data_IF_485360876285
#
_entry.id   IF_485360876285
#
_cell.length_a   1.000
_cell.length_b   1.000
_cell.length_c   1.000
_cell.angle_alpha   90.00
_cell.angle_beta   90.00
_cell.angle_gamma   90.00
#
_symmetry.space_group_name_H-M   'P 1'
#
loop_
_entity.id
_entity.type
_entity.pdbx_description
1 polymer ?
#
# COMPACT_ATOMS: atom_id res chain seq x y z
N UNK A 1 -22.99 -13.47 21.02
CA UNK A 1 -21.75 -13.42 20.40
C UNK A 1 -21.19 -13.06 20.14
N UNK A 2 -20.38 -11.78 20.01
CA UNK A 2 -19.90 -11.02 19.14
C UNK A 2 -18.73 -11.23 18.48
N UNK A 3 -19.36 -10.99 16.70
CA UNK A 3 -18.34 -11.03 15.66
C UNK A 3 -17.46 -9.73 15.61
N UNK A 4 -15.98 -9.63 16.46
CA UNK A 4 -15.45 -8.54 16.57
C UNK A 4 -14.29 -9.27 16.28
N UNK A 5 -13.41 -8.62 15.21
CA UNK A 5 -11.69 -8.41 14.80
C UNK A 5 -11.69 -10.04 14.46
N UNK A 6 -11.76 -9.83 12.57
CA UNK A 6 -10.63 -9.77 11.63
C UNK A 6 -11.05 -8.92 10.77
N UNK A 7 -11.05 -7.63 10.61
CA UNK A 7 -11.08 -6.44 10.05
C UNK A 7 -9.67 -6.18 9.91
N UNK A 8 -9.00 -6.56 8.89
CA UNK A 8 -7.33 -5.83 8.91
C UNK A 8 -7.79 -3.99 8.21
N UNK A 9 -7.97 -3.61 9.30
CA UNK A 9 -8.70 -1.95 8.64
C UNK A 9 -7.16 -1.09 7.81
N UNK A 10 -6.72 -1.66 7.08
CA UNK A 10 -5.61 -1.16 6.63
C UNK A 10 -6.08 0.45 6.52
N UNK A 11 -5.48 1.94 6.57
CA UNK A 11 -6.24 2.56 6.05
C UNK A 11 -5.52 3.13 4.74
N UNK A 12 -5.96 2.10 4.36
CA UNK A 12 -6.20 2.20 2.67
C UNK A 12 -6.62 3.38 2.12
N UNK A 13 -6.30 4.26 1.32
CA UNK A 13 -7.07 5.22 0.43
C UNK A 13 -8.09 4.40 -0.68
N UNK A 14 -9.52 4.16 -0.62
CA UNK A 14 -10.21 3.39 -1.28
C UNK A 14 -10.02 4.10 -2.59
N UNK A 15 -10.19 3.98 -3.94
CA UNK A 15 -9.93 4.26 -4.47
C UNK A 15 -11.60 4.36 -5.54
N UNK A 16 -11.60 6.09 -6.06
CA UNK A 16 -13.37 6.11 -6.72
C UNK A 16 -12.69 4.94 -8.43
N UNK A 17 -14.41 4.88 -8.65
CA UNK A 17 -14.13 4.64 -9.87
C UNK A 17 -13.37 4.74 -11.16
N UNK A 18 -13.44 5.99 -11.14
CA UNK A 18 -12.70 7.16 -11.99
C UNK A 18 -10.97 6.65 -12.32
N UNK A 19 -10.77 6.57 -10.71
CA UNK A 19 -9.00 6.60 -10.67
C UNK A 19 -8.52 4.52 -10.79
N UNK A 20 -9.74 3.92 -11.33
CA UNK A 20 -9.45 2.91 -11.73
C UNK A 20 -9.19 2.57 -12.72
N UNK A 21 -7.97 1.55 -13.72
CA UNK A 21 -7.64 1.72 -14.72
C UNK A 21 -8.66 0.34 -14.91
N UNK A 22 -10.27 0.76 -15.87
CA UNK A 22 -10.54 -0.76 -16.02
C UNK A 22 -10.33 -0.24 -17.99
N UNK A 23 -10.89 -1.26 -18.27
CA UNK A 23 -11.10 -1.53 -19.87
C UNK A 23 -12.55 -0.71 -20.04
N UNK A 24 -13.17 -0.83 -21.13
CA UNK A 24 -13.84 0.57 -21.44
C UNK A 24 -15.16 -0.21 -21.25
N UNK A 25 -15.16 -1.90 -21.83
CA UNK A 25 -16.19 -2.40 -21.47
C UNK A 25 -16.73 -2.43 -19.75
N UNK A 26 -15.84 -3.05 -19.15
CA UNK A 26 -15.71 -2.95 -17.62
C UNK A 26 -16.64 -1.63 -17.49
N UNK A 27 -15.84 -0.25 -17.60
CA UNK A 27 -16.22 0.17 -17.08
C UNK A 27 -17.83 0.42 -17.53
N UNK A 28 -18.52 0.68 -18.55
CA UNK A 28 -19.81 0.99 -19.33
C UNK A 28 -20.44 -0.37 -18.45
N UNK A 29 -20.29 -1.46 -18.33
CA UNK A 29 -21.12 -2.38 -17.24
C UNK A 29 -20.78 -1.80 -15.89
N UNK A 30 -20.07 -1.53 -15.55
CA UNK A 30 -19.89 -1.01 -13.91
C UNK A 30 -20.75 0.26 -14.03
N UNK A 31 -20.48 1.32 -15.21
CA UNK A 31 -21.26 2.44 -14.68
C UNK A 31 -22.69 2.28 -14.79
N UNK A 32 -23.68 1.23 -15.89
CA UNK A 32 -25.04 0.94 -16.15
C UNK A 32 -25.22 0.40 -14.68
N UNK A 33 -24.87 -1.05 -14.31
CA UNK A 33 -24.97 -0.67 -13.09
C UNK A 33 -25.46 -0.07 -12.01
N UNK A 34 -24.26 1.13 -12.04
CA UNK A 34 -24.53 2.20 -10.27
C UNK A 34 -25.75 2.82 -11.12
N UNK A 35 -26.05 3.03 -12.68
CA UNK A 35 -27.45 3.33 -12.68
C UNK A 35 -28.16 2.69 -12.56
N UNK A 36 -28.53 1.48 -12.76
CA UNK A 36 -29.67 1.23 -12.13
C UNK A 36 -29.97 0.97 -10.74
N UNK A 37 -28.99 0.74 -9.84
CA UNK A 37 -29.13 0.97 -8.66
C UNK A 37 -29.41 2.63 -7.76
N UNK A 38 -29.18 3.58 -8.78
CA UNK A 38 -29.48 4.97 -8.45
C UNK A 38 -30.84 4.76 -8.70
N UNK A 39 -31.44 4.39 -10.00
CA UNK A 39 -32.91 4.38 -10.18
C UNK A 39 -33.65 3.27 -9.63
N UNK A 40 -33.06 2.29 -9.07
CA UNK A 40 -33.88 0.90 -8.35
C UNK A 40 -35.62 0.89 -8.15
N UNK A 41 -36.12 2.47 -7.51
CA UNK A 41 -37.55 3.00 -7.50
C UNK A 41 -37.98 3.09 -8.79
N UNK A 42 -37.20 3.72 -9.25
CA UNK A 42 -38.42 3.38 -10.81
C UNK A 42 -38.48 1.88 -11.52
N UNK A 43 -37.24 1.26 -11.23
CA UNK A 43 -37.08 0.10 -12.21
C UNK A 43 -38.05 -1.06 -11.62
N UNK A 44 -38.42 -0.95 -9.83
CA UNK A 44 -39.15 -1.65 -9.28
C UNK A 44 -40.78 -1.30 -9.71
N UNK A 45 -40.92 -0.16 -9.95
CA UNK A 45 -42.24 0.17 -10.33
C UNK A 45 -42.61 -0.63 -11.77
N UNK A 46 -41.53 -1.46 -12.79
CA UNK A 46 -42.19 -2.13 -13.48
C UNK A 46 -41.49 -3.60 -13.79
N UNK A 47 -41.25 -4.49 -12.46
CA UNK A 47 -40.97 -5.31 -12.02
C UNK A 47 -39.45 -5.47 -12.76
N UNK A 48 -38.86 -5.03 -12.88
CA UNK A 48 -37.27 -4.99 -13.50
C UNK A 48 -36.44 -5.69 -12.24
N UNK A 49 -35.86 -6.34 -12.69
CA UNK A 49 -34.73 -6.84 -11.23
C UNK A 49 -33.09 -5.98 -11.78
N UNK A 50 -32.61 -5.70 -10.41
CA UNK A 50 -31.42 -5.14 -10.78
C UNK A 50 -29.92 -6.24 -10.94
N UNK A 51 -29.40 -6.03 -11.43
CA UNK A 51 -28.28 -7.09 -11.76
C UNK A 51 -27.44 -6.91 -10.63
N UNK A 52 -27.53 -7.30 -9.36
CA UNK A 52 -26.71 -7.18 -8.37
C UNK A 52 -25.99 -8.67 -7.67
N UNK A 53 -25.81 -9.18 -8.83
CA UNK A 53 -24.96 -10.17 -8.16
C UNK A 53 -23.63 -10.10 -9.71
N UNK A 54 -22.32 -10.22 -9.43
CA UNK A 54 -21.25 -10.03 -9.74
C UNK A 54 -20.36 -11.01 -9.97
N UNK A 55 -19.68 -11.13 -11.02
CA UNK A 55 -18.52 -12.17 -11.05
C UNK A 55 -17.11 -11.47 -11.51
N UNK A 56 -16.11 -10.73 -10.59
CA UNK A 56 -14.64 -10.33 -11.21
C UNK A 56 -14.15 -11.90 -11.49
N UNK A 57 -13.00 -11.99 -12.75
CA UNK A 57 -12.55 -12.76 -12.39
C UNK A 57 -11.25 -12.49 -14.09
N UNK A 58 -10.18 -13.08 -14.03
CA UNK A 58 -9.10 -12.67 -14.69
C UNK A 58 -7.56 -12.83 -14.12
N UNK A 59 -6.99 -11.89 -14.32
CA UNK A 59 -5.15 -12.38 -13.98
C UNK A 59 -5.78 -11.66 -12.65
N UNK A 60 -4.26 -11.99 -11.51
CA UNK A 60 -4.14 -11.44 -10.15
C UNK A 60 -3.78 -10.05 -10.68
N UNK A 61 -3.52 -9.11 -9.83
CA UNK A 61 -3.00 -7.60 -9.58
C UNK A 61 -4.27 -6.90 -10.67
N UNK A 62 -5.15 -7.67 -11.28
CA UNK A 62 -5.51 -5.95 -12.07
C UNK A 62 -6.70 -5.45 -11.55
N UNK A 63 -6.76 -5.21 -10.40
CA UNK A 63 -7.63 -4.53 -9.06
C UNK A 63 -9.17 -4.91 -9.34
N UNK A 64 -9.45 -6.35 -9.42
CA UNK A 64 -10.59 -7.05 -9.10
C UNK A 64 -10.88 -6.62 -7.29
N UNK A 65 -10.16 -6.63 -6.64
CA UNK A 65 -10.50 -5.76 -5.40
C UNK A 65 -10.69 -4.89 -4.82
N UNK A 66 -9.66 -3.83 -5.69
CA UNK A 66 -10.25 -2.62 -5.71
C UNK A 66 -11.57 -1.79 -6.67
N UNK A 67 -12.01 -2.50 -7.07
CA UNK A 67 -13.25 -2.55 -7.83
C UNK A 67 -14.89 -2.78 -6.93
N UNK A 68 -14.56 -3.97 -5.80
CA UNK A 68 -15.61 -3.96 -4.92
C UNK A 68 -15.59 -2.88 -3.63
N UNK A 69 -14.20 -2.15 -3.91
CA UNK A 69 -14.10 -1.08 -2.76
C UNK A 69 -14.67 -0.07 -3.57
N UNK A 70 -14.23 0.26 -4.64
CA UNK A 70 -15.03 1.64 -5.65
C UNK A 70 -16.22 1.49 -5.84
N UNK A 71 -17.15 0.58 -6.18
CA UNK A 71 -18.60 0.47 -6.41
C UNK A 71 -19.06 0.15 -5.12
N UNK A 72 -18.52 0.22 -3.79
CA UNK A 72 -18.98 0.69 -2.25
C UNK A 72 -18.70 2.18 -2.23
N UNK A 73 -17.66 2.52 -2.35
CA UNK A 73 -17.57 4.15 -2.65
C UNK A 73 -18.54 4.68 -3.26
N UNK A 74 -19.08 4.48 -4.56
CA UNK A 74 -19.95 5.19 -5.57
C UNK A 74 -20.86 4.96 -5.57
N UNK A 75 -21.29 3.62 -4.75
CA UNK A 75 -22.93 3.44 -4.08
C UNK A 75 -23.20 4.00 -2.93
N UNK A 76 -22.42 4.61 -1.78
CA UNK A 76 -22.17 4.80 -0.91
C UNK A 76 -23.01 3.54 0.33
N UNK A 77 -22.40 2.05 -0.04
CA UNK A 77 -22.55 0.82 0.88
C UNK A 77 -21.23 0.44 1.36
N UNK A 78 -21.39 -0.24 2.79
CA UNK A 78 -20.50 -0.63 3.60
C UNK A 78 -20.07 -1.95 2.33
N UNK A 79 -18.41 -2.38 2.09
CA UNK A 79 -18.24 -3.27 2.08
C UNK A 79 -17.39 -4.52 3.00
N UNK A 80 -18.48 -5.76 2.83
CA UNK A 80 -18.10 -6.69 3.99
C UNK A 80 -17.27 -7.55 2.84
N UNK A 81 -16.09 -7.60 3.60
CA UNK A 81 -15.16 -8.77 2.94
C UNK A 81 -15.01 -10.04 3.39
N UNK A 82 -15.04 -11.11 2.28
CA UNK A 82 -15.06 -12.70 3.07
C UNK A 82 -13.88 -13.20 2.01
N UNK A 83 -12.74 -13.58 2.70
CA UNK A 83 -11.60 -14.37 1.98
C UNK A 83 -12.60 -15.97 1.87
N UNK A 84 -12.68 -16.68 1.19
CA UNK A 84 -13.59 -17.89 1.30
C UNK A 84 -12.17 -18.64 1.68
N UNK A 85 -11.16 -19.27 0.74
CA UNK A 85 -10.63 -20.28 1.15
C UNK A 85 -9.82 -20.43 2.63
N UNK A 86 -9.51 -18.73 3.41
CA UNK A 86 -9.46 -18.69 4.61
C UNK A 86 -10.66 -19.01 5.84
N UNK A 87 -12.00 -18.72 5.34
CA UNK A 87 -13.36 -19.05 5.66
C UNK A 87 -13.21 -20.50 6.34
N UNK A 88 -13.08 -21.54 5.06
CA UNK A 88 -13.77 -22.55 4.92
C UNK A 88 -12.73 -23.13 6.02
N UNK A 89 -10.57 -23.21 5.45
CA UNK A 89 -10.08 -23.74 6.61
C UNK A 89 -10.11 -23.55 7.79
N UNK A 90 -10.91 -22.42 8.49
CA UNK A 90 -10.92 -22.19 10.07
C UNK A 90 -12.12 -22.50 10.45
N UNK A 91 -12.73 -23.54 10.04
CA UNK A 91 -14.30 -23.27 10.51
C UNK A 91 -15.10 -24.64 9.91
N UNK A 92 -14.53 -25.70 9.65
CA UNK A 92 -14.70 -26.87 8.87
C UNK A 92 -16.56 -27.34 9.52
N UNK A 93 -16.42 -27.32 10.77
CA UNK A 93 -17.88 -27.96 11.18
C UNK A 93 -18.92 -27.00 11.41
N UNK A 94 -18.62 -25.80 11.42
CA UNK A 94 -19.79 -24.97 10.98
C UNK A 94 -20.20 -23.83 10.17
N UNK A 95 -18.92 -23.84 8.79
CA UNK A 95 -18.99 -23.37 7.59
C UNK A 95 -20.25 -22.76 7.11
N UNK A 96 -21.57 -24.14 6.84
CA UNK A 96 -22.58 -23.54 6.40
C UNK A 96 -23.08 -22.65 7.01
N UNK A 97 -23.35 -22.65 8.32
CA UNK A 97 -24.59 -21.80 9.28
C UNK A 97 -23.52 -20.46 9.32
N UNK A 98 -22.09 -20.46 9.42
CA UNK A 98 -21.32 -19.30 9.66
C UNK A 98 -21.60 -18.44 7.98
N UNK A 99 -22.16 -19.14 7.24
CA UNK A 99 -22.12 -18.37 5.74
C UNK A 99 -23.13 -17.91 5.53
N UNK A 100 -24.51 -18.70 5.62
CA UNK A 100 -26.01 -17.99 6.03
C UNK A 100 -25.82 -16.89 6.47
N UNK A 101 -25.02 -16.70 7.91
CA UNK A 101 -25.35 -15.65 8.52
C UNK A 101 -24.59 -14.02 8.31
N UNK A 102 -23.47 -14.57 7.25
CA UNK A 102 -22.42 -12.79 6.69
C UNK A 102 -23.89 -13.13 5.43
N UNK A 103 -24.57 -13.65 4.56
CA UNK A 103 -24.75 -13.42 3.71
C UNK A 103 -26.39 -13.08 3.89
N UNK A 104 -26.75 -13.15 5.10
CA UNK A 104 -28.13 -12.41 6.08
C UNK A 104 -27.79 -11.18 5.98
N UNK A 105 -26.39 -11.08 6.93
CA UNK A 105 -26.43 -9.79 7.68
C UNK A 105 -25.79 -8.61 6.18
N UNK A 106 -25.37 -8.81 5.30
CA UNK A 106 -24.90 -8.25 4.27
C UNK A 106 -26.39 -7.52 3.30
N UNK A 107 -27.23 -8.90 3.27
CA UNK A 107 -28.79 -8.74 2.93
C UNK A 107 -29.57 -7.47 3.75
N UNK A 108 -29.36 -7.23 5.13
CA UNK A 108 -29.68 -6.65 5.94
C UNK A 108 -29.27 -5.16 5.94
N UNK A 109 -27.57 -5.23 5.87
CA UNK A 109 -26.93 -4.31 6.29
C UNK A 109 -27.01 -2.99 4.46
N UNK A 110 -28.00 -4.11 3.68
CA UNK A 110 -28.22 -3.23 1.91
C UNK A 110 -26.58 -2.75 1.64
N UNK A 111 -25.48 -4.06 2.09
CA UNK A 111 -24.08 -3.73 2.15
C UNK A 111 -23.59 -4.37 0.67
N UNK A 112 -22.28 -4.21 0.50
CA UNK A 112 -21.62 -5.02 -0.77
C UNK A 112 -20.73 -6.32 0.04
N UNK A 113 -21.68 -7.61 -0.33
CA UNK A 113 -20.72 -8.75 -0.07
C UNK A 113 -19.76 -9.19 -0.95
N UNK A 114 -18.20 -8.88 -0.56
CA UNK A 114 -16.94 -9.31 -1.23
C UNK A 114 -16.95 -10.26 -0.84
N UNK A 115 -16.37 -11.50 -1.85
CA UNK A 115 -16.16 -12.75 -1.55
C UNK A 115 -14.89 -12.80 -2.53
N UNK A 116 -13.85 -12.76 -1.65
CA UNK A 116 -12.47 -13.30 -2.73
C UNK A 116 -12.09 -14.92 -2.73
N UNK A 117 -11.17 -15.17 -3.59
CA UNK A 117 -10.95 -16.65 -3.93
C UNK A 117 -11.96 -17.55 -3.58
N UNK A 118 -12.86 -17.28 -4.71
CA UNK A 118 -14.18 -17.89 -5.17
C UNK A 118 -13.93 -19.01 -6.09
N UNK A 119 -12.56 -19.24 -6.55
CA UNK A 119 -12.04 -20.51 -6.83
C UNK A 119 -12.17 -21.65 -5.82
N UNK A 120 -12.21 -21.62 -4.91
CA UNK A 120 -12.38 -22.31 -3.55
C UNK A 120 -13.21 -23.33 -3.98
N UNK A 121 -14.68 -23.27 -4.02
CA UNK A 121 -15.60 -23.70 -4.19
C UNK A 121 -15.26 -24.63 -5.83
N UNK A 122 -14.71 -24.45 -6.20
CA UNK A 122 -14.16 -25.05 -7.65
C UNK A 122 -13.26 -26.32 -7.24
N UNK A 123 -12.73 -26.15 -6.28
CA UNK A 123 -11.57 -27.04 -6.49
C UNK A 123 -11.90 -27.87 -5.68
N UNK A 124 -13.14 -27.92 -4.68
CA UNK A 124 -13.62 -28.64 -3.54
C UNK A 124 -14.44 -29.99 -4.01
N UNK A 125 -14.72 -29.47 -5.98
CA UNK A 125 -15.98 -30.29 -6.35
C UNK A 125 -15.56 -31.43 -6.79
N UNK A 126 -13.99 -31.43 -6.91
CA UNK A 126 -12.74 -32.65 -7.71
C UNK A 126 -12.57 -33.30 -7.15
N UNK A 127 -12.57 -33.15 -5.40
CA UNK A 127 -12.23 -34.31 -4.77
C UNK A 127 -13.13 -35.82 -4.26
N UNK A 128 -12.81 -36.83 -4.83
CA UNK A 128 -13.52 -37.92 -4.58
C UNK A 128 -13.48 -38.41 -3.40
N UNK A 129 -13.04 -37.99 -1.69
CA UNK A 129 -12.41 -38.24 -0.56
C UNK A 129 -14.08 -37.86 0.15
N UNK A 130 -14.52 -38.92 1.21
CA UNK A 130 -15.20 -38.90 1.95
C UNK A 130 -15.51 -37.37 2.97
N UNK A 131 -14.96 -36.67 3.05
CA UNK A 131 -14.78 -35.19 2.71
C UNK A 131 -15.77 -34.13 1.85
N UNK A 132 -16.20 -35.26 0.60
CA UNK A 132 -16.54 -34.52 -0.03
C UNK A 132 -18.44 -33.82 0.16
N UNK A 133 -18.82 -34.71 1.36
CA UNK A 133 -20.15 -34.64 1.40
C UNK A 133 -20.62 -33.07 2.22
N UNK A 134 -19.94 -32.43 3.24
CA UNK A 134 -19.82 -31.64 3.86
C UNK A 134 -19.38 -30.56 2.69
N UNK A 135 -18.88 -30.10 2.13
CA UNK A 135 -18.24 -29.41 0.83
C UNK A 135 -18.97 -29.31 -0.43
N UNK A 136 -19.58 -30.48 -0.72
CA UNK A 136 -20.63 -30.20 -1.61
C UNK A 136 -22.21 -29.58 -1.23
N UNK A 137 -22.87 -29.93 0.16
CA UNK A 137 -23.29 -29.39 1.12
C UNK A 137 -22.86 -27.18 1.07
N UNK A 138 -22.40 -26.68 1.20
CA UNK A 138 -21.29 -25.80 1.40
C UNK A 138 -21.42 -24.89 0.21
N UNK A 139 -21.65 -25.65 -1.19
CA UNK A 139 -21.33 -25.38 -2.53
C UNK A 139 -23.10 -24.98 -2.58
N UNK A 140 -23.85 -26.12 -2.13
CA UNK A 140 -25.55 -26.28 -2.30
C UNK A 140 -25.91 -24.91 -1.55
N UNK A 141 -25.67 -24.89 -0.17
CA UNK A 141 -25.57 -23.58 0.62
C UNK A 141 -24.94 -22.00 -0.11
N UNK A 142 -23.66 -21.79 -0.77
CA UNK A 142 -23.53 -20.69 -1.54
C UNK A 142 -24.71 -20.46 -2.38
N UNK A 143 -24.73 -21.78 -3.37
CA UNK A 143 -25.95 -21.38 -4.14
C UNK A 143 -27.57 -20.78 -4.00
N UNK A 144 -28.00 -21.51 -2.41
CA UNK A 144 -29.24 -21.00 -1.77
C UNK A 144 -29.50 -19.38 -1.53
N UNK A 145 -27.87 -19.30 -0.71
CA UNK A 145 -27.51 -17.87 -0.85
C UNK A 145 -27.96 -17.05 -1.41
N UNK A 146 -27.07 -17.36 -2.81
CA UNK A 146 -26.66 -16.16 -4.31
C UNK A 146 -28.16 -15.85 -4.45
N UNK A 147 -29.07 -17.09 -4.56
CA UNK A 147 -30.41 -17.47 -4.98
C UNK A 147 -31.29 -16.50 -4.30
N UNK A 148 -31.46 -16.33 -2.80
CA UNK A 148 -32.12 -15.68 -1.90
C UNK A 148 -31.45 -14.00 -1.14
N UNK A 149 -30.24 -13.93 -1.85
CA UNK A 149 -29.59 -12.61 -1.40
C UNK A 149 -30.73 -11.50 -2.19
N UNK A 150 -31.17 -10.27 -0.92
CA UNK A 150 -31.84 -9.52 -1.43
C UNK A 150 -31.37 -8.32 -2.21
N UNK A 151 -32.38 -8.19 -2.86
CA UNK A 151 -32.21 -6.67 -4.40
C UNK A 151 -31.59 -5.94 -3.49
N UNK A 152 -31.31 -5.37 -2.59
CA UNK A 152 -31.18 -3.72 -1.81
C UNK A 152 -29.38 -4.07 -1.15
N UNK A 153 -28.87 -5.76 -1.57
CA UNK A 153 -27.27 -5.96 -1.44
C UNK A 153 -26.67 -6.33 -2.99
N UNK A 154 -25.63 -6.19 -3.02
CA UNK A 154 -24.80 -6.39 -4.12
C UNK A 154 -23.76 -7.45 -3.58
N UNK A 155 -23.91 -8.72 -4.54
CA UNK A 155 -22.93 -9.88 -4.34
C UNK A 155 -21.41 -9.36 -5.43
N UNK A 156 -20.61 -9.28 -4.50
CA UNK A 156 -19.54 -9.12 -5.30
C UNK A 156 -17.94 -10.32 -5.86
N UNK A 157 -18.53 -11.32 -6.44
CA UNK A 157 -17.14 -12.62 -6.01
C UNK A 157 -16.12 -12.61 -7.16
N UNK A 158 -14.73 -12.52 -6.18
CA UNK A 158 -13.86 -12.69 -7.21
C UNK A 158 -13.11 -13.83 -7.44
N UNK A 159 -12.51 -14.18 -8.50
CA UNK A 159 -11.68 -15.53 -8.65
C UNK A 159 -10.21 -15.07 -10.00
N UNK A 160 -9.75 -15.76 -9.90
CA UNK A 160 -8.05 -16.10 -10.54
C UNK A 160 -8.92 -17.02 -11.50
N UNK A 161 -9.42 -18.15 -11.74
CA UNK A 161 -9.28 -19.73 -11.80
C UNK A 161 -11.23 -19.76 -12.71
N UNK A 162 -11.57 -19.16 -13.78
CA UNK A 162 -13.30 -19.35 -13.81
C UNK A 162 -13.31 -20.55 -14.33
N UNK A 163 -12.52 -21.58 -14.91
CA UNK A 163 -12.45 -22.90 -15.74
C UNK A 163 -12.67 -23.81 -14.23
N UNK A 164 -12.23 -23.78 -13.44
CA UNK A 164 -12.88 -24.60 -12.13
C UNK A 164 -14.03 -24.25 -12.01
N UNK A 165 -15.09 -23.23 -11.75
CA UNK A 165 -16.14 -22.74 -11.30
C UNK A 165 -17.11 -23.43 -11.70
N UNK A 166 -17.83 -24.30 -11.48
CA UNK A 166 -19.41 -24.80 -11.72
C UNK A 166 -20.02 -23.99 -12.88
N UNK A 167 -20.60 -24.50 -13.60
CA UNK A 167 -21.48 -23.86 -14.53
C UNK A 167 -23.03 -23.21 -13.73
N UNK A 168 -23.33 -24.42 -12.98
CA UNK A 168 -24.70 -23.85 -11.60
C UNK A 168 -24.34 -22.97 -11.03
N UNK A 169 -22.78 -22.49 -10.81
CA UNK A 169 -22.88 -20.81 -9.73
C UNK A 169 -22.56 -20.19 -10.90
N UNK A 170 -22.01 -20.17 -11.99
CA UNK A 170 -21.71 -19.24 -12.76
C UNK A 170 -23.07 -18.19 -13.70
N UNK A 171 -24.05 -19.41 -13.75
CA UNK A 171 -25.70 -18.55 -14.38
C UNK A 171 -25.98 -18.23 -13.40
N UNK A 172 -25.67 -17.72 -12.17
CA UNK A 172 -26.48 -16.71 -11.16
C UNK A 172 -26.18 -15.36 -10.96
N UNK A 173 -24.84 -15.34 -11.85
CA UNK A 173 -23.74 -13.96 -11.80
C UNK A 173 -24.76 -13.59 -13.01
N UNK A 174 -25.49 -12.08 -13.09
CA UNK A 174 -25.83 -11.33 -13.86
C UNK A 174 -24.51 -10.80 -14.77
N UNK A 175 -23.63 -10.05 -14.31
CA UNK A 175 -22.25 -9.27 -14.09
C UNK A 175 -21.18 -10.34 -14.48
N UNK A 176 -20.14 -10.45 -15.36
CA UNK A 176 -19.34 -11.05 -15.69
C UNK A 176 -18.43 -10.23 -16.22
N UNK A 177 -17.50 -9.88 -15.69
CA UNK A 177 -16.05 -8.73 -15.78
C UNK A 177 -15.28 -9.42 -15.67
N UNK A 178 -14.25 -9.18 -16.98
CA UNK A 178 -12.87 -10.40 -17.27
C UNK A 178 -12.13 -9.20 -17.07
N UNK A 179 -10.88 -9.65 -16.15
CA UNK A 179 -9.81 -9.12 -15.86
C UNK A 179 -8.75 -9.25 -16.48
N UNK A 180 -8.29 -8.42 -17.68
CA UNK A 180 -6.97 -9.60 -18.39
C UNK A 180 -6.01 -8.53 -18.01
N UNK A 181 -4.20 -8.96 -18.62
CA UNK A 181 -3.06 -8.25 -18.22
C UNK A 181 -3.17 -6.75 -19.18
N UNK A 182 -3.01 -5.60 -18.63
CA UNK A 182 -2.87 -4.13 -19.35
C UNK A 182 -2.25 -4.13 -20.27
N UNK A 183 -2.78 -3.81 -21.30
CA UNK A 183 -1.82 -3.29 -22.43
C UNK A 183 -0.64 -2.47 -22.32
N UNK A 184 -0.24 -2.15 -23.69
CA UNK A 184 1.17 -1.39 -22.99
C UNK A 184 0.60 0.22 -23.22
N UNK A 185 -0.57 0.92 -23.86
CA UNK A 185 -1.25 2.46 -23.75
C UNK A 185 -1.59 1.93 -22.25
N UNK A 186 -1.98 1.53 -22.07
CA UNK A 186 -2.89 1.45 -20.66
C UNK A 186 -1.69 1.54 -19.10
N UNK A 187 -0.97 0.64 -19.69
CA UNK A 187 -0.01 0.06 -18.71
C UNK A 187 1.29 1.50 -18.86
N UNK A 188 1.52 2.51 -19.77
CA UNK A 188 2.02 3.45 -19.68
C UNK A 188 1.72 4.24 -19.08
N UNK A 189 -0.48 4.51 -19.22
CA UNK A 189 -0.55 5.58 -18.40
C UNK A 189 -0.62 5.74 -17.14
N UNK A 190 -0.73 4.08 -16.50
CA UNK A 190 -0.41 3.93 -15.53
C UNK A 190 0.79 4.33 -14.76
N UNK A 191 2.14 3.91 -15.47
CA UNK A 191 3.18 4.52 -15.18
C UNK A 191 3.18 5.85 -14.64
N UNK A 192 2.73 6.76 -16.07
CA UNK A 192 2.67 8.27 -15.77
C UNK A 192 2.50 8.83 -15.24
N UNK A 193 0.91 8.16 -14.28
CA UNK A 193 0.37 8.23 -13.27
C UNK A 193 1.12 7.77 -11.46
N UNK A 194 1.73 6.58 -11.55
CA UNK A 194 2.48 6.65 -10.65
C UNK A 194 3.46 7.68 -10.28
N UNK A 195 4.33 7.86 -11.81
CA UNK A 195 5.57 8.24 -11.76
C UNK A 195 5.00 10.22 -11.75
N UNK A 196 4.40 10.69 -11.64
CA UNK A 196 4.19 12.41 -11.70
C UNK A 196 4.14 13.04 -10.36
N UNK A 197 4.21 11.91 -9.25
CA UNK A 197 4.15 12.25 -8.12
C UNK A 197 5.53 12.13 -7.59
N UNK A 198 6.88 12.09 -8.05
CA UNK A 198 8.13 12.36 -8.30
C UNK A 198 8.73 13.37 -9.08
N UNK A 199 10.02 13.93 -8.32
CA UNK A 199 10.67 15.14 -9.52
C UNK A 199 11.30 13.92 -10.25
N UNK A 200 11.83 14.81 -11.43
CA UNK A 200 12.23 14.17 -12.29
C UNK A 200 13.55 13.43 -12.43
N UNK A 201 14.15 14.07 -11.37
CA UNK A 201 15.74 13.42 -11.42
C UNK A 201 15.59 11.87 -10.62
N UNK A 202 14.19 11.62 -9.72
CA UNK A 202 13.88 10.24 -9.35
C UNK A 202 13.27 9.50 -10.25
N UNK A 203 12.28 9.94 -10.87
CA UNK A 203 10.73 9.31 -11.64
C UNK A 203 11.96 8.50 -13.39
N UNK A 204 13.01 8.51 -13.56
CA UNK A 204 13.56 7.73 -14.58
C UNK A 204 13.71 6.55 -13.96
N UNK A 205 12.81 5.62 -14.87
CA UNK A 205 12.38 4.61 -14.77
C UNK A 205 12.87 3.06 -15.70
N UNK A 206 13.04 1.94 -15.41
CA UNK A 206 12.64 0.93 -16.80
C UNK A 206 11.24 0.58 -16.69
N UNK A 207 10.54 0.72 -17.72
CA UNK A 207 9.31 0.34 -17.92
C UNK A 207 9.15 -0.99 -18.09
N UNK A 208 8.23 -2.11 -17.66
CA UNK A 208 8.24 -3.25 -18.16
C UNK A 208 6.74 -3.65 -18.25
N UNK A 209 6.97 -4.57 -19.36
CA UNK A 209 5.41 -4.78 -19.91
C UNK A 209 4.82 -6.47 -20.22
N UNK A 210 3.26 -6.29 -20.36
CA UNK A 210 3.11 -7.60 -20.18
C UNK A 210 2.89 -8.37 -18.84
N UNK A 211 2.75 -7.23 -17.66
CA UNK A 211 2.64 -7.51 -15.94
C UNK A 211 1.79 -6.55 -15.92
N UNK A 212 1.12 -7.89 -14.35
CA UNK A 212 -0.11 -6.62 -13.87
C UNK A 212 -0.11 -5.39 -13.47
N UNK A 213 -0.77 -4.32 -13.06
CA UNK A 213 -0.61 -3.37 -12.67
C UNK A 213 0.15 -3.58 -10.94
N UNK A 214 -0.20 -4.16 -10.42
CA UNK A 214 0.41 -4.97 -9.49
C UNK A 214 1.76 -4.70 -9.22
N UNK A 215 2.29 -5.81 -10.36
CA UNK A 215 3.83 -6.08 -10.53
C UNK A 215 4.10 -4.49 -10.83
N UNK A 216 3.51 -4.00 -12.19
CA UNK A 216 4.35 -2.62 -12.35
C UNK A 216 4.55 -1.99 -11.02
N UNK A 217 3.56 -1.46 -10.34
CA UNK A 217 3.33 -0.64 -9.32
C UNK A 217 4.66 -1.04 -8.41
N UNK A 218 4.64 -2.22 -8.33
CA UNK A 218 5.85 -2.92 -7.02
C UNK A 218 7.47 -2.41 -7.85
N UNK A 219 7.10 -2.65 -8.95
CA UNK A 219 8.68 -2.49 -9.74
C UNK A 219 8.80 -1.00 -9.81
N UNK A 220 8.04 0.05 -9.93
CA UNK A 220 8.11 1.48 -10.05
C UNK A 220 8.58 1.45 -8.62
N UNK A 221 7.79 1.25 -7.31
CA UNK A 221 8.33 1.90 -6.28
C UNK A 221 9.51 1.16 -5.46
N UNK A 222 10.23 -0.32 -6.00
CA UNK A 222 11.53 -0.65 -6.30
C UNK A 222 12.65 0.26 -6.72
N UNK A 223 12.17 0.62 -7.49
CA UNK A 223 13.43 1.20 -9.09
C UNK A 223 13.40 3.04 -8.14
N UNK A 224 12.45 3.47 -7.32
CA UNK A 224 12.12 4.65 -7.39
C UNK A 224 13.03 4.88 -6.31
N UNK A 225 12.84 3.81 -4.93
CA UNK A 225 13.27 3.50 -4.21
C UNK A 225 14.95 3.50 -3.78
N UNK A 226 15.64 2.75 -5.06
CA UNK A 226 17.17 2.68 -5.19
C UNK A 226 17.41 4.24 -5.73
N UNK A 227 16.73 5.00 -6.59
CA UNK A 227 16.56 6.31 -7.02
C UNK A 227 16.99 7.12 -6.13
N UNK A 228 16.10 7.19 -5.03
CA UNK A 228 16.17 7.90 -4.03
C UNK A 228 17.02 7.65 -2.79
N UNK A 229 17.65 6.26 -2.64
CA UNK A 229 18.46 5.83 -1.61
C UNK A 229 20.09 6.37 -2.38
N UNK A 230 19.62 5.84 -3.89
CA UNK A 230 21.55 6.91 -4.71
C UNK A 230 21.68 8.31 -4.35
N UNK A 231 20.39 8.67 -4.52
CA UNK A 231 20.55 10.34 -4.50
C UNK A 231 20.56 10.94 -3.50
N UNK A 232 20.31 10.35 -1.66
CA UNK A 232 20.69 10.84 -0.78
C UNK A 232 22.35 10.22 -0.37
N UNK A 233 22.78 9.10 -0.78
CA UNK A 233 23.87 8.65 -1.17
C UNK A 233 25.02 9.93 -1.51
N UNK A 234 24.92 10.20 -2.97
CA UNK A 234 25.18 11.24 -3.04
C UNK A 234 25.53 12.79 -2.77
N UNK A 235 24.26 13.02 -1.82
CA UNK A 235 23.56 14.48 -1.76
C UNK A 235 25.33 14.50 -0.49
N UNK A 236 25.70 15.60 -1.09
CA UNK A 236 26.74 16.31 -0.46
C UNK A 236 26.34 17.11 1.34
N UNK A 237 26.73 16.79 2.40
CA UNK A 237 26.24 17.65 3.73
C UNK A 237 27.46 17.90 4.33
N UNK A 238 27.58 19.17 4.71
CA UNK A 238 28.31 20.03 5.56
C UNK A 238 28.23 19.28 7.51
N UNK A 239 29.91 18.73 7.54
CA UNK A 239 29.58 18.87 9.11
C UNK A 239 31.06 19.39 9.66
N UNK A 240 30.54 20.31 10.91
CA UNK A 240 30.95 21.21 11.61
C UNK A 240 31.78 20.68 12.48
N UNK A 241 32.98 20.87 13.13
CA UNK A 241 33.90 19.71 14.48
C UNK A 241 33.71 21.28 14.42
N UNK A 242 34.18 21.13 16.09
CA UNK A 242 34.89 21.99 17.61
C UNK A 242 35.75 21.12 18.15
N UNK A 243 36.61 20.73 18.15
CA UNK A 243 37.94 20.12 18.64
C UNK A 243 37.62 18.41 18.89
N UNK A 244 36.43 18.33 18.37
CA UNK A 244 36.17 17.03 18.39
C UNK A 244 36.61 15.74 17.64
N UNK A 245 36.86 16.02 16.09
CA UNK A 245 37.06 15.30 15.21
C UNK A 245 38.60 15.69 15.08
N UNK A 246 39.41 15.35 16.01
CA UNK A 246 41.32 15.55 15.11
C UNK A 246 41.63 13.98 15.24
N UNK A 247 40.54 12.67 16.39
CA UNK A 247 40.93 11.77 16.24
C UNK A 247 40.14 11.11 15.43
N UNK A 248 39.22 11.44 14.89
CA UNK A 248 37.86 11.05 13.79
C UNK A 248 38.50 11.64 12.58
N UNK A 249 39.38 12.59 12.51
CA UNK A 249 39.71 13.25 11.15
C UNK A 249 40.98 12.03 10.65
N UNK A 250 41.82 11.08 11.50
CA UNK A 250 42.46 10.08 11.13
C UNK A 250 41.87 9.08 10.57
N UNK A 251 40.57 8.81 11.16
CA UNK A 251 39.57 7.38 10.74
C UNK A 251 39.34 8.27 9.43
N UNK A 252 38.84 9.31 9.30
CA UNK A 252 38.28 9.98 7.94
C UNK A 252 39.09 9.80 6.75
N UNK A 253 40.38 10.17 6.93
CA UNK A 253 41.64 10.09 6.13
C UNK A 253 41.57 8.67 5.61
N UNK A 254 41.34 7.61 6.53
CA UNK A 254 41.26 6.26 6.18
C UNK A 254 40.17 5.89 5.60
N UNK A 255 39.10 6.39 5.64
CA UNK A 255 38.05 6.04 4.90
C UNK A 255 38.34 7.10 3.37
N UNK A 256 39.56 7.39 2.95
CA UNK A 256 39.35 8.13 1.51
C UNK A 256 38.64 9.21 0.92
N UNK A 257 38.54 10.04 2.42
CA UNK A 257 37.84 11.64 2.43
C UNK A 257 39.06 12.28 2.11
N UNK A 258 39.35 13.09 1.07
CA UNK A 258 39.61 13.74 0.89
C UNK A 258 39.05 15.76 0.55
N UNK A 259 39.49 16.20 1.65
CA UNK A 259 38.54 17.96 1.93
C UNK A 259 39.41 19.23 1.97
N UNK A 260 38.52 19.62 1.42
CA UNK A 260 39.24 21.29 1.65
C UNK A 260 38.66 22.19 3.01
N UNK A 261 39.64 21.95 3.73
CA UNK A 261 39.38 22.09 5.31
C UNK A 261 39.28 24.32 4.69
N UNK A 262 38.27 24.33 5.68
CA UNK A 262 38.48 25.77 5.88
C UNK A 262 37.70 25.94 7.47
N UNK A 263 38.22 26.95 8.33
CA UNK A 263 38.04 27.41 9.17
C UNK A 263 36.96 27.91 9.50
N UNK A 264 35.93 27.91 10.28
CA UNK A 264 33.93 28.69 10.27
C UNK A 264 34.17 28.90 11.53
N UNK A 265 33.04 29.92 11.72
CA UNK A 265 32.30 30.11 12.86
C UNK A 265 31.35 29.70 13.13
N UNK A 266 30.64 29.01 14.08
CA UNK A 266 28.97 29.26 14.21
C UNK A 266 28.83 30.19 15.40
N UNK A 267 27.97 31.02 14.88
CA UNK A 267 27.17 32.14 16.25
C UNK A 267 25.39 31.37 16.77
N UNK A 268 25.23 31.67 17.92
CA UNK A 268 24.61 31.13 18.96
C UNK A 268 24.65 29.54 19.18
N UNK A 269 25.51 28.95 19.25
CA UNK A 269 25.44 27.97 19.51
C UNK A 269 25.83 27.78 21.14
N UNK A 270 25.08 27.46 22.16
CA UNK A 270 24.98 27.44 23.50
C UNK A 270 25.23 26.13 23.56
N UNK A 271 26.26 25.84 24.48
CA UNK A 271 26.27 24.19 25.28
C UNK A 271 26.06 24.60 26.43
N UNK A 272 24.42 24.86 26.73
CA UNK A 272 23.75 24.65 27.95
C UNK A 272 23.32 22.96 27.96
N UNK A 273 24.26 22.00 28.16
CA UNK A 273 24.13 20.67 29.17
C UNK A 273 25.27 20.37 30.20
N UNK A 274 24.70 21.03 31.48
CA UNK A 274 25.45 20.81 32.31
C UNK A 274 25.18 19.34 33.34
N UNK A 275 26.27 18.65 32.70
CA UNK A 275 26.97 17.35 33.50
C UNK A 275 28.23 17.66 33.50
N UNK A 276 28.45 17.26 34.58
CA UNK A 276 30.00 17.73 35.27
C UNK A 276 30.84 16.58 34.70
N UNK A 277 31.65 16.60 33.72
CA UNK A 277 33.12 16.19 33.39
C UNK A 277 33.62 17.28 32.33
N UNK A 278 35.39 17.45 32.34
CA UNK A 278 35.84 18.16 31.78
C UNK A 278 35.69 19.06 30.57
N UNK A 279 35.56 20.13 30.34
CA UNK A 279 35.27 21.25 29.07
C UNK A 279 36.64 21.10 28.12
N UNK A 280 36.42 20.45 26.96
CA UNK A 280 37.16 20.11 25.75
C UNK A 280 37.48 21.49 24.87
N UNK A 281 36.57 22.38 25.04
CA UNK A 281 36.92 23.42 24.24
C UNK A 281 36.40 24.94 25.06
N UNK A 282 37.23 26.27 24.69
CA UNK A 282 36.99 27.35 25.33
C UNK A 282 36.71 28.22 25.01
N UNK A 283 35.49 28.89 25.38
CA UNK A 283 34.50 30.01 24.82
C UNK A 283 35.31 31.27 24.12
N UNK A 284 35.54 31.30 22.86
CA UNK A 284 35.92 32.44 22.08
C UNK A 284 35.29 33.68 23.09
N UNK A 285 35.85 34.78 23.43
CA UNK A 285 34.90 35.89 24.56
C UNK A 285 33.45 36.50 24.09
N UNK A 286 32.59 35.66 22.87
CA UNK A 286 31.37 36.30 22.58
C UNK A 286 30.77 34.87 22.14
N UNK A 287 29.67 34.95 21.85
CA UNK A 287 28.56 33.21 22.01
C UNK A 287 28.75 32.55 20.65
N UNK A 288 30.29 32.94 20.45
CA UNK A 288 30.97 31.93 18.78
C UNK A 288 31.75 30.45 19.16
N UNK A 289 31.47 29.79 18.35
CA UNK A 289 32.68 28.49 18.17
C UNK A 289 33.29 28.29 17.15
N UNK A 290 34.63 28.40 16.88
CA UNK A 290 35.54 28.40 16.38
C UNK A 290 35.75 26.94 15.57
N UNK A 291 35.33 26.06 14.45
CA UNK A 291 35.83 24.65 14.47
C UNK A 291 36.17 24.55 12.96
N UNK A 292 36.30 23.28 12.41
CA UNK A 292 36.23 22.76 10.89
C UNK A 292 35.53 22.58 9.96
N UNK A 293 35.07 22.90 8.74
CA UNK A 293 33.70 22.83 8.28
C UNK A 293 34.69 21.19 6.96
N UNK A 294 33.48 20.19 7.12
CA UNK A 294 33.78 19.20 5.91
C UNK A 294 32.82 18.82 5.43
N UNK A 295 33.04 18.75 4.21
CA UNK A 295 32.24 18.50 3.19
C UNK A 295 32.35 16.46 3.14
N UNK A 296 30.94 16.15 3.40
CA UNK A 296 30.72 14.60 3.36
C UNK A 296 29.46 14.09 2.59
N UNK A 297 29.66 13.10 2.01
CA UNK A 297 28.69 12.18 1.76
C UNK A 297 27.36 11.42 2.65
N UNK A 298 26.38 11.54 1.88
CA UNK A 298 24.80 11.14 2.98
C UNK A 298 25.27 9.62 3.38
N UNK A 299 26.20 8.75 2.75
CA UNK A 299 26.73 7.24 3.34
C UNK A 299 27.28 7.96 4.25
N UNK A 300 28.21 8.63 4.07
CA UNK A 300 29.55 8.56 5.21
C UNK A 300 28.71 9.53 6.47
N UNK A 301 27.55 10.32 6.39
CA UNK A 301 26.80 10.65 7.50
C UNK A 301 26.24 9.80 8.19
N UNK A 302 25.82 8.68 7.62
CA UNK A 302 25.13 7.57 8.28
C UNK A 302 26.13 6.91 9.17
N UNK A 303 27.20 6.49 8.50
CA UNK A 303 28.26 5.89 9.16
C UNK A 303 28.48 6.72 10.51
N UNK A 304 28.57 7.94 10.25
CA UNK A 304 29.24 9.01 11.69
C UNK A 304 27.74 9.18 12.59
N UNK A 305 26.62 8.74 12.23
CA UNK A 305 25.76 8.63 12.67
C UNK A 305 25.34 7.35 13.68
N UNK A 306 25.88 6.16 12.93
CA UNK A 306 26.33 5.14 13.65
C UNK A 306 27.25 5.34 15.05
N UNK A 307 28.42 5.84 14.28
CA UNK A 307 29.53 5.71 15.32
C UNK A 307 29.49 6.86 16.35
N UNK A 308 28.61 7.88 16.23
CA UNK A 308 28.34 8.72 17.75
C UNK A 308 27.02 8.74 17.95
N UNK A 309 26.36 8.18 17.63
CA UNK A 309 24.76 7.79 18.27
C UNK A 309 24.55 7.72 19.47
N UNK A 310 25.60 6.78 20.51
CA UNK A 310 25.52 6.49 21.63
C UNK A 310 25.48 7.69 22.33
N UNK A 311 26.54 8.67 22.19
CA UNK A 311 26.88 9.71 23.34
C UNK A 311 26.81 11.25 22.92
N UNK A 312 25.99 11.08 21.18
CA UNK A 312 25.82 12.42 20.53
C UNK A 312 24.41 12.34 19.89
N UNK A 313 23.72 13.71 19.52
CA UNK A 313 23.04 13.93 19.04
C UNK A 313 23.25 14.88 17.74
N UNK A 314 23.12 14.52 16.63
CA UNK A 314 22.94 15.43 14.75
C UNK A 314 21.97 16.49 15.17
N UNK A 315 22.61 17.91 15.16
CA UNK A 315 21.64 19.08 15.07
C UNK A 315 22.07 19.91 13.92
N UNK A 316 20.82 20.53 13.48
CA UNK A 316 21.42 21.52 12.28
C UNK A 316 21.59 22.90 12.51
N UNK A 317 22.73 23.38 12.14
CA UNK A 317 22.95 24.54 12.32
C UNK A 317 23.56 25.28 11.05
N UNK A 318 23.23 26.82 11.54
CA UNK A 318 23.73 27.72 10.27
C UNK A 318 25.20 28.34 10.77
N UNK A 319 26.53 28.65 9.75
CA UNK A 319 27.55 28.97 10.04
C UNK A 319 26.98 30.47 9.73
N UNK A 320 28.14 31.46 10.07
CA UNK A 320 28.21 32.75 9.96
C UNK A 320 28.55 33.39 8.58
N UNK A 321 28.59 32.20 7.64
CA UNK A 321 28.37 32.33 6.17
C UNK A 321 27.34 32.33 5.72
N UNK A 322 26.06 31.78 6.00
CA UNK A 322 24.82 31.48 6.15
C UNK A 322 24.52 30.31 5.39
N UNK A 323 25.85 29.02 5.48
CA UNK A 323 25.95 27.98 4.70
C UNK A 323 25.25 26.90 6.46
N UNK A 324 24.58 26.02 5.71
CA UNK A 324 23.80 25.18 6.63
C UNK A 324 25.09 23.67 7.02
N UNK A 325 25.19 23.39 8.20
CA UNK A 325 25.94 22.61 8.71
C UNK A 325 25.44 21.50 9.48
N UNK A 326 25.85 20.17 9.73
CA UNK A 326 25.73 19.23 10.75
C UNK A 326 26.36 19.26 11.30
N UNK A 327 26.15 19.10 13.01
CA UNK A 327 26.84 19.18 14.08
C UNK A 327 26.37 18.25 15.16
N UNK A 328 27.71 17.54 15.72
CA UNK A 328 27.28 16.62 16.65
C UNK A 328 27.17 17.17 18.32
N UNK A 329 25.88 16.95 19.07
CA UNK A 329 26.41 17.54 20.69
C UNK A 329 26.36 16.45 21.11
N UNK A 330 26.87 15.99 22.40
CA UNK A 330 26.79 15.39 23.51
C UNK A 330 25.30 15.56 24.05
N UNK A 331 25.17 14.25 24.35
CA UNK A 331 23.22 14.17 24.98
C UNK A 331 23.65 13.93 26.04
N UNK A 332 25.01 14.65 26.99
CA UNK A 332 24.87 14.24 28.35
C UNK A 332 25.73 15.63 29.01
#
# INVERSE_FOLDING_TARGET
>A
MSFHKTTLKTKTKVLSLDELYLSEENRAKLNQLIEEFNYQSALKEFDIPIDNKILLHGHTGCGKTATAHALGLALNKKVVVLNLGGFVSSRLGETGKNLSEVFRQASNDRAILFIDEFDFLGKIRDYNSEDSGEMQRLVNTFIQQIDNLSHHAILVCATNHLDIIDSALLRRFQLRLRYDLPNQVGLNDYYDSLLSKYPDHLNKIERVYGISYAEAKDLVLQQIKANIIQYEKNKKHLVFDYGMLEAINEKLENLGVSIENSKHEIEGFHKDYTVQHQAIAKKSTEDKIEGNLYEVLGDQLIKLDQLLSTNYKRVLSTTTSGKEAWVYISKY
#
